data_IF_345423317192
#
_entry.id   IF_345423317192
#
_cell.length_a   1.000
_cell.length_b   1.000
_cell.length_c   1.000
_cell.angle_alpha   90.00
_cell.angle_beta   90.00
_cell.angle_gamma   90.00
#
_symmetry.space_group_name_H-M   'P 1'
#
loop_
_entity.id
_entity.type
_entity.pdbx_description
1 polymer ?
#
# COMPACT_ATOMS: atom_id res chain seq x y z
N UNK A 1 39.68 65.09 -48.41
CA UNK A 1 39.53 65.99 -47.28
C UNK A 1 39.26 64.70 -46.39
N UNK A 2 38.25 64.28 -46.18
CA UNK A 2 37.77 63.54 -45.27
C UNK A 2 38.52 61.95 -44.73
N UNK A 3 39.73 61.67 -45.74
CA UNK A 3 40.32 61.02 -46.19
C UNK A 3 41.46 61.33 -44.89
N UNK A 4 42.15 62.68 -45.35
CA UNK A 4 43.14 63.26 -43.99
C UNK A 4 42.62 63.44 -42.13
N UNK A 5 41.41 63.73 -42.48
CA UNK A 5 40.78 63.87 -41.21
C UNK A 5 40.44 63.07 -40.67
N UNK A 6 40.29 61.89 -40.87
CA UNK A 6 39.70 60.95 -40.36
C UNK A 6 41.08 59.86 -39.75
N UNK A 7 42.47 60.18 -41.03
CA UNK A 7 43.46 59.34 -40.52
C UNK A 7 44.56 60.16 -39.41
N UNK A 8 43.89 61.69 -39.14
CA UNK A 8 44.65 62.44 -38.36
C UNK A 8 44.08 61.93 -36.97
N UNK A 9 42.38 62.09 -36.87
CA UNK A 9 41.41 61.64 -35.80
C UNK A 9 42.23 60.38 -35.13
N UNK A 10 42.22 59.55 -36.32
CA UNK A 10 42.03 57.59 -35.43
C UNK A 10 44.08 57.80 -35.08
N UNK A 11 45.08 58.28 -35.28
CA UNK A 11 45.71 58.82 -34.70
C UNK A 11 45.97 60.00 -33.55
N UNK A 12 45.23 60.20 -33.32
CA UNK A 12 45.16 61.27 -32.45
C UNK A 12 44.16 60.63 -31.46
N UNK A 13 43.02 59.94 -31.58
CA UNK A 13 42.42 59.00 -30.75
C UNK A 13 43.66 58.12 -29.60
N UNK A 14 44.85 57.75 -29.85
CA UNK A 14 45.39 56.73 -29.13
C UNK A 14 45.94 57.57 -28.20
N UNK A 15 46.66 58.59 -28.39
CA UNK A 15 47.14 59.90 -27.91
C UNK A 15 46.32 60.80 -27.40
N UNK A 16 44.91 61.16 -27.29
CA UNK A 16 43.96 61.70 -26.26
C UNK A 16 43.38 60.58 -25.37
N UNK A 17 43.93 59.46 -25.34
CA UNK A 17 43.62 58.46 -24.86
C UNK A 17 44.30 59.10 -23.21
N UNK A 18 45.75 59.37 -23.38
CA UNK A 18 46.50 59.72 -22.38
C UNK A 18 45.51 61.67 -21.66
N UNK A 19 45.28 61.49 -20.40
CA UNK A 19 44.78 61.93 -19.70
C UNK A 19 45.39 63.66 -19.85
N UNK A 20 46.59 63.49 -19.33
CA UNK A 20 47.55 65.28 -19.67
C UNK A 20 47.51 65.58 -20.92
N UNK A 21 47.65 64.87 -22.46
CA UNK A 21 47.71 65.18 -23.75
C UNK A 21 46.10 65.46 -23.96
N UNK A 22 45.23 65.22 -24.05
CA UNK A 22 43.97 65.77 -23.60
C UNK A 22 43.45 67.07 -22.97
N UNK A 23 44.21 66.91 -21.93
CA UNK A 23 43.61 67.96 -20.63
C UNK A 23 44.61 69.43 -21.68
N UNK A 24 45.56 69.21 -21.89
CA UNK A 24 46.50 70.46 -22.55
C UNK A 24 46.05 70.58 -24.04
N UNK A 25 45.63 69.51 -24.63
CA UNK A 25 45.08 70.28 -26.31
C UNK A 25 44.03 70.96 -26.02
N UNK A 26 42.78 70.36 -24.73
CA UNK A 26 41.77 71.17 -24.55
C UNK A 26 42.09 72.88 -23.94
N UNK A 27 42.91 72.95 -23.43
CA UNK A 27 43.14 74.39 -22.65
C UNK A 27 44.14 75.06 -23.43
N UNK A 28 44.82 74.24 -24.20
CA UNK A 28 45.46 75.40 -25.49
C UNK A 28 44.83 75.76 -26.33
N UNK A 29 43.77 75.26 -27.14
CA UNK A 29 42.67 75.82 -27.37
C UNK A 29 41.90 76.70 -26.74
N UNK A 30 41.38 76.19 -25.77
CA UNK A 30 40.77 77.28 -24.99
C UNK A 30 41.20 78.64 -24.72
N UNK A 31 43.20 78.55 -24.46
CA UNK A 31 43.50 79.90 -24.09
C UNK A 31 43.53 80.90 -25.44
N UNK A 32 44.22 79.95 -26.67
CA UNK A 32 44.24 80.37 -28.05
C UNK A 32 43.33 80.76 -28.97
N UNK A 33 41.73 80.81 -28.27
CA UNK A 33 40.82 80.54 -29.23
C UNK A 33 40.68 81.78 -30.17
N UNK A 34 41.29 83.23 -29.31
CA UNK A 34 41.64 84.39 -30.42
C UNK A 34 42.12 84.47 -31.60
N UNK A 35 43.36 83.82 -31.92
CA UNK A 35 43.86 83.26 -33.12
C UNK A 35 43.50 82.30 -33.80
N UNK A 36 42.90 81.39 -33.29
CA UNK A 36 42.66 80.22 -33.88
C UNK A 36 41.27 80.78 -34.96
N UNK A 37 40.34 81.85 -33.96
CA UNK A 37 38.86 82.29 -35.10
C UNK A 37 39.35 83.33 -35.76
N UNK A 38 40.33 83.82 -35.40
CA UNK A 38 40.82 84.88 -36.10
C UNK A 38 41.88 84.71 -37.33
N UNK A 39 42.03 83.43 -37.57
CA UNK A 39 43.19 82.91 -38.47
C UNK A 39 41.72 82.14 -39.85
N UNK A 40 41.17 81.79 -38.61
CA UNK A 40 39.49 80.72 -39.89
C UNK A 40 38.65 81.72 -40.25
N UNK A 41 38.20 82.79 -39.59
CA UNK A 41 37.17 83.49 -39.65
C UNK A 41 37.00 84.99 -40.02
N UNK A 42 38.78 85.53 -40.08
CA UNK A 42 38.83 86.68 -40.65
C UNK A 42 38.34 87.03 -41.90
N UNK A 43 37.74 88.10 -42.08
CA UNK A 43 37.77 89.12 -43.95
C UNK A 43 39.11 89.04 -44.25
N UNK A 44 39.89 89.42 -43.74
CA UNK A 44 41.20 90.14 -44.20
C UNK A 44 42.36 89.31 -45.08
N UNK A 45 43.37 89.53 -45.88
CA UNK A 45 43.75 88.58 -46.55
C UNK A 45 44.69 87.34 -45.73
N UNK A 46 45.66 86.55 -46.35
CA UNK A 46 46.03 85.62 -45.37
C UNK A 46 47.21 86.34 -44.87
N UNK A 47 47.62 87.13 -45.27
CA UNK A 47 49.34 87.76 -45.07
C UNK A 47 49.04 88.96 -43.91
N UNK A 48 48.12 89.52 -43.61
CA UNK A 48 47.13 89.97 -42.53
C UNK A 48 46.98 89.20 -41.22
N UNK A 49 45.90 88.66 -41.75
CA UNK A 49 45.80 87.55 -40.72
C UNK A 49 47.09 87.37 -39.97
N UNK A 50 47.77 86.77 -40.63
CA UNK A 50 49.18 86.35 -39.88
C UNK A 50 49.95 87.54 -39.02
N UNK A 51 49.77 88.61 -39.64
CA UNK A 51 50.67 90.12 -38.94
C UNK A 51 49.99 90.29 -38.15
N UNK A 52 48.40 90.32 -38.10
CA UNK A 52 47.65 90.74 -36.82
C UNK A 52 47.92 89.90 -35.77
N UNK A 53 48.52 87.73 -36.11
CA UNK A 53 48.38 86.97 -34.88
C UNK A 53 49.96 87.09 -34.18
N UNK A 54 50.84 87.50 -35.31
CA UNK A 54 52.11 87.79 -34.39
C UNK A 54 52.16 89.05 -33.67
N UNK A 55 51.72 90.53 -34.04
CA UNK A 55 51.78 91.21 -33.47
C UNK A 55 51.10 91.07 -31.76
N UNK A 56 50.08 90.35 -32.17
CA UNK A 56 49.08 90.22 -30.56
C UNK A 56 48.89 89.11 -30.16
N UNK A 57 49.30 88.09 -30.73
CA UNK A 57 49.19 86.34 -29.86
C UNK A 57 50.45 85.99 -29.78
N UNK A 58 52.02 86.17 -29.90
CA UNK A 58 52.77 85.66 -29.62
C UNK A 58 53.89 85.44 -28.21
N UNK A 59 52.74 85.91 -27.59
CA UNK A 59 53.47 85.53 -26.01
C UNK A 59 53.47 83.90 -25.95
N UNK A 60 54.50 83.52 -25.60
CA UNK A 60 55.10 82.25 -25.70
C UNK A 60 54.41 81.53 -24.38
N UNK A 61 54.25 82.74 -23.11
CA UNK A 61 53.47 82.14 -21.89
C UNK A 61 52.46 81.60 -21.78
N UNK A 62 51.32 82.59 -23.03
CA UNK A 62 50.00 82.23 -23.39
C UNK A 62 49.71 81.14 -24.20
N UNK A 63 50.87 80.52 -25.16
CA UNK A 63 51.09 80.10 -26.31
C UNK A 63 51.11 78.26 -25.25
N UNK A 64 52.12 78.26 -24.69
CA UNK A 64 52.55 77.02 -24.00
C UNK A 64 52.63 76.68 -22.46
N UNK A 65 52.63 78.12 -21.82
CA UNK A 65 53.04 77.56 -20.07
C UNK A 65 51.58 77.14 -19.27
N UNK A 66 50.81 78.61 -20.08
CA UNK A 66 49.60 79.10 -19.11
C UNK A 66 48.46 77.45 -19.57
N UNK A 67 48.79 76.88 -20.90
CA UNK A 67 47.89 75.50 -21.38
C UNK A 67 48.33 74.42 -20.30
N UNK A 68 49.66 74.69 -20.47
CA UNK A 68 49.88 73.53 -19.19
C UNK A 68 50.32 73.33 -17.86
N UNK A 69 50.10 74.61 -17.19
CA UNK A 69 49.58 74.73 -16.03
C UNK A 69 48.09 74.32 -15.71
N UNK A 70 47.33 75.02 -16.74
CA UNK A 70 45.83 74.34 -16.61
C UNK A 70 45.29 72.97 -17.23
N UNK A 71 45.73 72.21 -17.42
CA UNK A 71 46.02 71.04 -17.42
C UNK A 71 46.83 70.48 -16.71
N UNK A 72 47.66 70.82 -16.09
CA UNK A 72 48.19 69.84 -14.61
C UNK A 72 47.15 69.81 -13.66
N UNK A 73 46.29 71.48 -13.19
CA UNK A 73 45.45 71.24 -12.26
C UNK A 73 44.69 70.85 -12.91
N UNK A 74 43.41 70.74 -14.02
CA UNK A 74 42.67 69.87 -14.23
C UNK A 74 42.74 68.52 -13.88
N UNK A 75 44.07 67.65 -13.84
CA UNK A 75 44.53 66.09 -14.03
C UNK A 75 44.25 66.35 -12.31
N UNK A 76 44.85 67.09 -11.49
CA UNK A 76 44.72 67.18 -10.31
C UNK A 76 43.16 67.06 -9.61
N UNK A 77 43.15 68.13 -10.17
CA UNK A 77 41.56 68.33 -9.55
C UNK A 77 40.15 67.35 -9.64
N UNK A 78 39.97 67.15 -11.29
CA UNK A 78 38.93 66.23 -11.75
C UNK A 78 38.91 65.03 -10.80
N UNK A 79 40.39 64.17 -10.55
CA UNK A 79 39.63 62.56 -9.58
C UNK A 79 39.14 63.10 -8.42
N UNK A 80 39.82 64.19 -7.75
CA UNK A 80 38.60 64.87 -6.18
C UNK A 80 37.59 65.14 -6.75
N UNK A 81 36.89 65.85 -7.64
CA UNK A 81 35.73 65.62 -8.00
C UNK A 81 34.51 65.23 -8.20
N UNK A 82 35.60 64.03 -9.07
CA UNK A 82 35.12 62.39 -9.11
C UNK A 82 34.43 61.84 -7.85
N UNK A 83 35.60 61.90 -6.82
CA UNK A 83 35.04 61.17 -5.13
C UNK A 83 34.29 61.74 -4.56
N UNK A 84 34.53 63.35 -4.76
CA UNK A 84 32.58 64.55 -3.59
C UNK A 84 31.42 63.36 -4.76
N UNK A 85 31.80 63.49 -5.73
CA UNK A 85 30.31 62.73 -6.69
C UNK A 85 29.98 61.55 -6.06
N UNK A 86 30.99 60.54 -5.76
CA UNK A 86 30.91 59.13 -5.37
C UNK A 86 30.61 58.99 -4.14
N UNK A 87 31.19 60.12 -3.41
CA UNK A 87 30.64 60.09 -1.86
C UNK A 87 29.05 60.29 -1.49
N UNK A 88 28.87 61.19 -2.60
CA UNK A 88 27.32 61.48 -2.60
C UNK A 88 26.37 60.62 -3.15
N UNK A 89 27.00 60.09 -4.10
CA UNK A 89 25.83 58.98 -4.93
C UNK A 89 25.97 57.46 -4.16
N UNK A 90 27.30 57.20 -3.77
CA UNK A 90 27.64 55.89 -3.17
C UNK A 90 26.84 55.71 -1.81
N UNK A 91 26.53 56.53 -1.02
CA UNK A 91 25.82 56.04 0.08
C UNK A 91 24.35 55.70 0.20
N UNK A 92 23.55 56.49 -0.77
CA UNK A 92 22.01 56.48 -1.10
C UNK A 92 22.05 54.62 -2.33
N UNK A 93 22.74 54.91 -3.21
CA UNK A 93 23.11 53.62 -3.55
C UNK A 93 23.06 52.21 -2.88
N UNK A 94 24.52 52.33 -2.00
CA UNK A 94 24.84 50.96 -0.70
C UNK A 94 23.40 51.03 -0.10
N UNK A 95 22.77 51.80 0.69
CA UNK A 95 21.46 51.44 1.42
C UNK A 95 20.43 50.86 1.09
N UNK A 96 20.02 51.46 -0.89
CA UNK A 96 18.97 50.46 -1.27
C UNK A 96 19.30 49.05 -1.56
N UNK A 97 20.61 49.05 -2.02
CA UNK A 97 21.52 47.22 -2.15
C UNK A 97 20.97 46.59 -1.42
N UNK A 98 21.60 46.97 0.07
CA UNK A 98 21.42 46.56 1.19
C UNK A 98 20.13 46.06 1.72
N UNK A 99 18.77 47.12 1.44
CA UNK A 99 17.56 47.04 1.71
C UNK A 99 17.22 45.90 0.80
N UNK A 100 17.12 46.67 -0.49
CA UNK A 100 17.00 45.00 -1.47
C UNK A 100 17.48 43.56 -1.04
N UNK A 101 18.27 43.28 -0.79
CA UNK A 101 19.16 42.06 -0.62
C UNK A 101 18.44 41.38 0.81
N UNK A 102 18.08 42.20 1.62
CA UNK A 102 17.69 42.39 2.81
C UNK A 102 16.24 41.69 2.78
N UNK A 103 15.05 42.59 2.44
CA UNK A 103 13.83 42.19 1.44
C UNK A 103 13.77 40.70 0.71
N UNK A 104 14.70 40.71 -0.09
CA UNK A 104 14.99 39.38 -1.22
C UNK A 104 15.08 37.93 0.03
N UNK A 105 16.08 38.36 0.86
CA UNK A 105 16.41 37.19 2.01
C UNK A 105 15.66 36.80 2.60
N UNK A 106 14.71 37.96 3.25
CA UNK A 106 13.74 37.91 4.13
C UNK A 106 12.22 36.79 3.53
N UNK A 107 11.86 37.47 2.49
CA UNK A 107 10.55 36.70 1.12
C UNK A 107 11.58 35.23 0.89
N UNK A 108 12.19 34.97 0.70
CA UNK A 108 12.95 33.79 0.34
C UNK A 108 13.23 32.54 1.65
N UNK A 109 13.29 33.30 3.09
CA UNK A 109 13.05 32.41 4.23
C UNK A 109 11.70 32.52 4.37
N UNK A 110 10.84 33.93 4.48
CA UNK A 110 9.34 33.41 4.79
C UNK A 110 8.59 32.41 3.67
N UNK A 111 9.31 32.46 2.56
CA UNK A 111 8.83 31.47 1.66
C UNK A 111 8.95 30.02 2.08
N UNK A 112 10.34 29.26 2.50
CA UNK A 112 10.58 28.23 2.79
C UNK A 112 10.13 27.90 4.21
N UNK A 113 10.01 28.41 5.04
CA UNK A 113 9.45 28.63 6.77
C UNK A 113 7.72 27.96 6.04
N UNK A 114 7.29 28.90 5.33
CA UNK A 114 5.81 28.39 4.64
C UNK A 114 5.45 27.32 4.23
N UNK A 115 6.68 26.24 3.08
CA UNK A 115 6.74 25.10 2.43
C UNK A 115 7.04 24.37 4.07
N UNK A 116 8.20 24.29 4.72
CA UNK A 116 8.80 23.06 5.44
C UNK A 116 6.92 23.16 6.65
N UNK A 117 6.15 24.30 6.79
CA UNK A 117 5.10 24.07 7.49
C UNK A 117 3.90 23.20 6.47
N UNK A 118 3.64 23.46 5.61
CA UNK A 118 3.10 22.76 4.31
C UNK A 118 3.76 21.27 4.40
N UNK A 119 4.70 20.80 4.38
CA UNK A 119 5.54 19.37 3.97
C UNK A 119 5.25 18.84 5.68
N UNK A 120 5.45 19.43 6.95
CA UNK A 120 5.22 18.80 8.32
C UNK A 120 3.38 18.37 8.14
N UNK A 121 2.58 19.44 7.47
CA UNK A 121 1.32 19.39 7.96
C UNK A 121 0.52 17.73 7.04
N UNK A 122 1.67 18.02 6.05
CA UNK A 122 0.99 16.62 4.82
C UNK A 122 1.65 15.32 4.89
N UNK A 123 2.81 15.46 6.15
CA UNK A 123 3.49 14.39 6.74
C UNK A 123 2.34 14.04 7.82
N UNK A 124 2.06 14.51 8.51
CA UNK A 124 0.81 14.42 9.67
C UNK A 124 -0.77 14.04 8.92
N UNK A 125 -0.31 14.60 8.04
CA UNK A 125 -2.08 13.92 7.19
C UNK A 125 -2.00 12.78 6.71
N UNK A 126 -0.44 11.87 6.12
CA UNK A 126 -0.11 10.42 5.44
C UNK A 126 -0.16 10.03 6.85
N UNK A 127 0.29 10.20 8.04
CA UNK A 127 0.89 9.61 8.99
C UNK A 127 -1.31 9.22 9.82
N UNK A 128 -2.47 10.09 9.74
CA UNK A 128 -3.56 9.38 9.79
C UNK A 128 -4.09 9.07 9.51
N UNK A 129 -3.98 9.16 8.04
CA UNK A 129 -4.09 7.88 6.81
C UNK A 129 -4.04 6.76 6.91
N UNK A 130 -2.01 6.55 7.19
CA UNK A 130 -2.03 5.41 7.94
C UNK A 130 -2.64 4.47 9.26
N UNK A 131 -2.66 5.19 9.93
CA UNK A 131 -3.06 5.00 11.04
C UNK A 131 -4.80 4.51 10.77
N UNK A 132 -5.42 5.11 10.28
CA UNK A 132 -6.43 4.87 10.16
C UNK A 132 -6.77 3.56 8.81
N UNK A 133 -5.58 3.36 7.84
CA UNK A 133 -5.74 2.39 6.98
C UNK A 133 -5.44 1.04 7.78
N UNK A 134 -4.38 1.21 9.09
CA UNK A 134 -4.40 -0.04 9.66
C UNK A 134 -5.35 -0.41 10.63
N UNK A 135 -5.84 0.99 11.46
CA UNK A 135 -7.33 0.31 12.19
C UNK A 135 -8.33 -0.30 11.11
N UNK A 136 -8.67 0.12 9.82
CA UNK A 136 -9.19 -0.51 9.55
C UNK A 136 -9.23 -2.15 8.78
N UNK A 137 -7.71 -2.69 8.71
CA UNK A 137 -7.23 -3.72 7.99
C UNK A 137 -7.44 -4.69 9.87
N UNK A 138 -7.55 -3.96 11.22
CA UNK A 138 -7.82 -4.58 12.50
C UNK A 138 -8.96 -4.48 12.37
N UNK A 139 -10.08 -3.79 11.85
CA UNK A 139 -11.49 -4.26 11.69
C UNK A 139 -12.07 -5.21 11.00
N UNK A 140 -11.16 -5.63 9.96
CA UNK A 140 -11.40 -6.53 8.74
C UNK A 140 -11.14 -8.06 9.70
N UNK A 141 -10.16 -7.65 10.07
CA UNK A 141 -9.29 -9.07 10.67
C UNK A 141 -10.44 -9.62 11.52
N UNK A 142 -10.75 -8.38 12.90
CA UNK A 142 -11.76 -8.95 13.87
C UNK A 142 -13.13 -9.34 13.00
N UNK A 143 -13.48 -9.01 12.33
CA UNK A 143 -14.90 -9.57 11.82
C UNK A 143 -14.61 -10.45 10.98
N UNK A 144 -13.45 -11.19 10.72
CA UNK A 144 -13.40 -12.25 9.86
C UNK A 144 -13.02 -13.24 11.18
N UNK A 145 -12.37 -12.61 12.23
CA UNK A 145 -12.82 -14.03 13.46
C UNK A 145 -13.60 -14.13 14.16
N UNK A 146 -14.74 -13.17 13.87
CA UNK A 146 -15.61 -13.14 14.84
C UNK A 146 -17.05 -13.92 13.87
N UNK A 147 -16.77 -13.86 12.41
CA UNK A 147 -17.19 -14.47 11.10
C UNK A 147 -17.26 -16.23 11.81
N UNK A 148 -15.83 -16.46 11.87
CA UNK A 148 -14.83 -17.77 12.18
C UNK A 148 -15.36 -18.50 13.79
N UNK A 149 -15.79 -17.84 14.50
CA UNK A 149 -16.40 -18.42 15.92
C UNK A 149 -17.49 -18.75 15.75
N UNK A 150 -18.83 -17.58 15.03
CA UNK A 150 -20.25 -17.67 14.69
C UNK A 150 -20.49 -18.98 14.07
N UNK A 151 -19.49 -19.56 13.24
CA UNK A 151 -19.86 -20.77 12.33
C UNK A 151 -19.18 -21.61 13.23
N UNK A 152 -18.50 -21.58 14.19
CA UNK A 152 -17.76 -22.73 15.02
C UNK A 152 -19.28 -22.79 16.11
N UNK A 153 -19.80 -21.86 16.77
CA UNK A 153 -20.78 -22.17 17.55
C UNK A 153 -21.88 -22.45 16.84
N UNK A 154 -21.94 -22.36 15.46
CA UNK A 154 -23.73 -23.23 14.78
C UNK A 154 -23.13 -24.48 14.85
N UNK A 155 -21.86 -24.64 14.40
CA UNK A 155 -21.22 -26.20 14.42
C UNK A 155 -21.60 -26.95 15.65
N UNK A 156 -21.12 -26.21 16.88
CA UNK A 156 -21.13 -26.71 18.54
C UNK A 156 -22.71 -27.01 19.00
N UNK A 157 -23.17 -26.15 18.48
CA UNK A 157 -24.89 -26.21 18.62
C UNK A 157 -25.65 -27.33 18.03
N UNK A 158 -25.52 -27.55 16.55
CA UNK A 158 -25.40 -29.03 15.73
C UNK A 158 -25.00 -29.96 16.44
N UNK A 159 -23.77 -30.27 16.83
CA UNK A 159 -23.29 -31.69 17.91
C UNK A 159 -24.08 -31.34 19.02
N UNK A 160 -24.32 -30.45 19.80
CA UNK A 160 -25.46 -30.50 21.40
C UNK A 160 -26.72 -31.11 20.75
N UNK A 161 -26.95 -30.91 19.31
CA UNK A 161 -28.55 -31.22 19.33
C UNK A 161 -28.48 -32.56 18.86
N UNK A 162 -27.84 -33.07 17.99
CA UNK A 162 -27.47 -34.78 17.87
C UNK A 162 -26.76 -35.59 19.11
N UNK A 163 -26.24 -34.92 19.86
CA UNK A 163 -25.57 -36.30 21.28
C UNK A 163 -27.33 -35.94 22.11
N UNK A 164 -27.77 -35.27 22.20
CA UNK A 164 -28.78 -34.97 22.54
C UNK A 164 -30.16 -35.67 22.64
N UNK A 165 -30.30 -35.80 20.88
CA UNK A 165 -30.94 -36.84 20.38
C UNK A 165 -30.41 -38.13 20.37
N UNK A 166 -29.27 -38.32 20.53
CA UNK A 166 -28.33 -39.75 20.40
C UNK A 166 -28.61 -40.29 22.17
N UNK A 167 -28.76 -38.81 23.13
CA UNK A 167 -28.69 -39.93 24.46
C UNK A 167 -30.58 -40.22 24.63
N UNK A 168 -31.34 -39.78 24.36
CA UNK A 168 -32.51 -39.67 24.47
C UNK A 168 -33.05 -41.25 23.85
N UNK A 169 -32.55 -41.16 22.56
CA UNK A 169 -32.53 -42.92 21.45
C UNK A 169 -32.09 -43.81 22.71
N UNK A 170 -30.60 -43.58 23.28
CA UNK A 170 -30.21 -44.80 23.81
C UNK A 170 -30.77 -45.00 25.64
N UNK A 171 -31.32 -43.86 26.34
CA UNK A 171 -32.54 -44.05 26.90
C UNK A 171 -34.07 -44.57 26.75
N UNK A 172 -34.28 -44.28 26.05
CA UNK A 172 -35.42 -45.31 25.59
C UNK A 172 -34.62 -46.89 25.32
N UNK A 173 -33.78 -46.61 24.48
CA UNK A 173 -33.51 -48.38 24.24
C UNK A 173 -33.25 -48.94 26.06
N UNK A 174 -33.02 -48.07 26.56
CA UNK A 174 -32.42 -49.17 28.19
C UNK A 174 -33.82 -48.95 28.81
N UNK A 175 -34.54 -48.36 28.77
CA UNK A 175 -36.22 -48.04 28.89
C UNK A 175 -36.87 -49.75 28.53
N UNK A 176 -36.27 -49.44 27.71
CA UNK A 176 -36.88 -50.66 26.69
C UNK A 176 -36.54 -51.96 27.04
N UNK A 177 -35.18 -52.24 26.99
CA UNK A 177 -34.82 -53.40 27.57
C UNK A 177 -34.95 -53.89 28.90
N UNK A 178 -34.84 -52.59 29.80
CA UNK A 178 -35.71 -53.14 31.66
C UNK A 178 -37.13 -53.63 31.18
N UNK A 179 -37.75 -53.48 30.13
CA UNK A 179 -39.02 -53.62 30.29
C UNK A 179 -39.61 -55.59 29.83
N UNK A 180 -38.46 -55.56 29.09
CA UNK A 180 -38.52 -57.08 29.03
C UNK A 180 -37.78 -58.29 29.50
N UNK A 181 -38.06 -58.15 31.14
CA UNK A 181 -37.82 -58.82 31.87
C UNK A 181 -38.73 -60.13 31.83
N UNK A 182 -38.50 -61.35 31.55
CA UNK A 182 -39.16 -62.38 31.47
C UNK A 182 -39.62 -63.22 32.32
N UNK A 183 -41.21 -62.75 33.15
CA UNK A 183 -41.62 -64.03 34.45
C UNK A 183 -40.75 -65.19 34.16
N UNK A 184 -40.93 -65.31 36.41
CA UNK A 184 -40.43 -66.64 36.61
C UNK A 184 -40.67 -68.07 35.24
N UNK A 185 -42.06 -67.83 35.17
CA UNK A 185 -42.78 -68.54 34.57
C UNK A 185 -42.70 -69.05 33.54
N UNK A 186 -42.12 -67.66 32.44
CA UNK A 186 -42.18 -67.60 30.83
C UNK A 186 -40.37 -68.05 31.04
N UNK A 187 -39.71 -67.76 31.93
CA UNK A 187 -37.99 -68.79 31.96
C UNK A 187 -38.13 -70.15 32.08
N UNK A 188 -39.03 -70.61 32.90
CA UNK A 188 -39.31 -72.12 33.31
C UNK A 188 -39.77 -72.61 31.81
N UNK A 189 -40.83 -72.20 30.78
CA UNK A 189 -41.16 -73.15 29.90
C UNK A 189 -40.61 -72.94 28.83
N UNK A 190 -39.78 -71.48 28.71
CA UNK A 190 -38.50 -71.17 27.63
C UNK A 190 -37.27 -72.19 27.91
N UNK A 191 -36.77 -72.24 29.18
CA UNK A 191 -35.84 -73.64 29.41
C UNK A 191 -36.32 -75.12 28.96
N UNK A 192 -37.46 -75.61 29.43
CA UNK A 192 -37.58 -76.74 29.12
C UNK A 192 -37.81 -76.60 27.79
N UNK A 193 -38.32 -75.42 26.64
CA UNK A 193 -38.63 -76.07 25.34
C UNK A 193 -37.08 -76.29 25.13
N UNK A 194 -36.07 -75.50 24.89
CA UNK A 194 -34.68 -75.45 24.95
C UNK A 194 -34.39 -76.98 25.20
N UNK A 195 -34.77 -77.70 26.12
CA UNK A 195 -34.08 -78.68 26.28
C UNK A 195 -34.59 -79.95 25.68
N UNK A 196 -35.79 -79.33 25.14
CA UNK A 196 -36.00 -80.30 24.18
C UNK A 196 -35.76 -80.32 22.86
N UNK A 197 -35.87 -79.08 22.30
CA UNK A 197 -35.02 -78.80 20.61
C UNK A 197 -33.61 -79.40 21.38
N UNK A 198 -32.57 -79.32 22.28
CA UNK A 198 -31.24 -79.74 21.72
C UNK A 198 -31.35 -81.53 21.67
N UNK A 199 -32.53 -82.48 22.17
CA UNK A 199 -32.67 -83.35 21.88
C UNK A 199 -32.77 -84.28 20.72
N UNK A 200 -32.83 -83.01 19.34
CA UNK A 200 -32.95 -83.48 18.16
C UNK A 200 -32.13 -83.56 17.55
N UNK A 201 -32.18 -84.29 16.30
CA UNK A 201 -30.75 -84.45 15.41
C UNK A 201 -30.62 -83.48 14.76
N UNK A 202 -31.68 -82.41 14.82
CA UNK A 202 -31.61 -81.78 13.55
C UNK A 202 -30.95 -79.89 14.49
N UNK A 203 -30.68 -80.41 16.03
CA UNK A 203 -30.31 -79.29 16.75
C UNK A 203 -28.59 -78.70 16.25
N UNK A 204 -28.11 -79.67 16.15
CA UNK A 204 -26.40 -79.63 15.53
C UNK A 204 -26.40 -78.75 14.81
N UNK A 205 -27.17 -78.70 13.81
CA UNK A 205 -27.09 -77.50 12.81
C UNK A 205 -27.23 -76.22 13.12
N UNK A 206 -27.82 -75.93 14.42
CA UNK A 206 -28.03 -74.44 14.56
C UNK A 206 -27.55 -73.23 14.67
N UNK A 207 -26.09 -73.78 15.16
CA UNK A 207 -25.11 -72.78 14.74
C UNK A 207 -25.68 -72.18 13.15
N UNK A 208 -25.37 -72.87 12.37
CA UNK A 208 -24.99 -72.74 11.34
C UNK A 208 -26.45 -72.18 10.51
N UNK A 209 -27.48 -73.16 10.47
CA UNK A 209 -28.52 -72.15 10.06
C UNK A 209 -28.97 -71.08 10.57
N UNK A 210 -28.93 -71.01 12.16
CA UNK A 210 -28.87 -69.77 12.44
C UNK A 210 -28.26 -68.42 12.73
N UNK A 211 -27.05 -68.74 11.97
CA UNK A 211 -26.10 -67.75 11.42
C UNK A 211 -26.33 -67.14 10.40
N UNK A 212 -26.66 -67.90 9.30
CA UNK A 212 -26.80 -67.74 8.03
C UNK A 212 -28.36 -67.15 8.19
N UNK A 213 -29.78 -67.62 8.54
CA UNK A 213 -31.22 -66.51 8.85
C UNK A 213 -30.79 -65.54 9.21
N UNK A 214 -29.80 -65.59 10.53
CA UNK A 214 -29.95 -64.17 11.48
C UNK A 214 -28.90 -62.73 10.88
N UNK A 215 -28.06 -63.43 9.70
CA UNK A 215 -27.10 -62.45 8.89
C UNK A 215 -28.02 -61.90 7.51
N UNK A 216 -28.30 -63.13 7.25
CA UNK A 216 -28.49 -62.59 5.19
C UNK A 216 -30.28 -63.53 5.28
N UNK A 217 -30.60 -63.45 6.00
CA UNK A 217 -32.38 -64.23 6.06
C UNK A 217 -32.29 -65.20 4.95
N UNK A 218 -31.31 -65.97 4.56
CA UNK A 218 -31.17 -67.40 3.64
C UNK A 218 -30.42 -68.72 4.82
N UNK A 219 -30.55 -70.00 3.48
CA UNK A 219 -30.19 -70.92 4.54
C UNK A 219 -28.90 -71.10 3.92
N UNK A 220 -27.70 -72.06 4.49
CA UNK A 220 -26.38 -72.58 4.21
C UNK A 220 -26.43 -73.63 3.29
N UNK A 221 -25.85 -72.78 1.99
CA UNK A 221 -26.22 -73.77 0.76
C UNK A 221 -25.33 -75.43 1.00
N UNK A 222 -24.87 -75.67 1.95
CA UNK A 222 -24.25 -76.94 2.40
C UNK A 222 -25.35 -77.83 2.78
N UNK A 223 -26.80 -77.19 3.60
CA UNK A 223 -27.63 -78.21 4.53
C UNK A 223 -28.47 -78.87 4.06
N UNK A 224 -28.54 -80.37 4.07
CA UNK A 224 -29.47 -81.42 3.58
C UNK A 224 -30.95 -80.55 3.52
N UNK A 225 -31.59 -81.09 2.58
CA UNK A 225 -33.05 -79.71 2.93
C UNK A 225 -33.98 -80.84 3.92
N UNK A 226 -33.29 -82.21 4.05
CA UNK A 226 -34.34 -82.61 5.08
C UNK A 226 -34.33 -82.07 6.15
N UNK A 227 -33.14 -80.97 6.58
CA UNK A 227 -32.83 -80.26 8.02
C UNK A 227 -33.60 -79.20 7.78
N UNK A 228 -33.66 -78.31 6.67
CA UNK A 228 -34.26 -77.82 6.31
C UNK A 228 -36.30 -77.90 6.70
N UNK A 229 -36.55 -78.79 5.87
CA UNK A 229 -38.06 -78.63 6.02
C UNK A 229 -38.22 -78.99 7.65
N UNK A 230 -37.37 -79.91 8.25
CA UNK A 230 -37.19 -79.93 9.84
C UNK A 230 -37.48 -78.56 10.38
N UNK A 231 -36.66 -77.81 9.99
CA UNK A 231 -36.77 -76.71 11.07
C UNK A 231 -37.96 -75.72 10.28
N UNK A 232 -38.69 -76.02 9.31
CA UNK A 232 -39.89 -75.68 8.69
C UNK A 232 -41.04 -76.17 9.40
N UNK A 233 -41.05 -77.52 10.29
CA UNK A 233 -41.87 -78.47 10.66
C UNK A 233 -42.01 -78.01 12.08
N UNK A 234 -40.92 -77.81 12.58
CA UNK A 234 -40.72 -77.73 14.51
C UNK A 234 -40.78 -75.97 14.24
N UNK A 235 -41.29 -75.46 13.29
CA UNK A 235 -41.63 -73.53 13.46
C UNK A 235 -40.57 -72.90 14.16
N UNK A 236 -39.23 -73.16 13.32
CA UNK A 236 -38.38 -72.23 13.73
C UNK A 236 -37.79 -71.38 12.89
N UNK A 237 -37.93 -71.92 11.36
CA UNK A 237 -37.91 -70.58 10.77
C UNK A 237 -39.25 -70.57 10.09
N UNK A 238 -39.70 -69.64 9.63
CA UNK A 238 -40.36 -69.61 8.26
C UNK A 238 -39.67 -69.06 7.07
N UNK A 239 -40.72 -69.31 6.40
CA UNK A 239 -40.26 -69.19 4.58
C UNK A 239 -41.13 -67.94 4.21
N UNK A 240 -40.43 -67.29 4.02
CA UNK A 240 -41.39 -65.77 3.49
C UNK A 240 -41.12 -65.41 1.89
N UNK A 241 -42.21 -65.34 0.83
CA UNK A 241 -41.72 -65.13 -0.32
C UNK A 241 -41.86 -63.70 -0.67
N UNK A 242 -40.78 -63.29 -1.02
CA UNK A 242 -41.01 -61.82 -1.50
C UNK A 242 -41.88 -61.95 -2.84
N UNK A 243 -42.67 -60.96 -3.17
CA UNK A 243 -43.73 -60.93 -4.54
C UNK A 243 -42.80 -59.70 -5.18
N UNK A 244 -42.04 -58.71 -5.07
CA UNK A 244 -41.62 -57.92 -5.84
C UNK A 244 -40.33 -58.31 -5.96
N UNK A 245 -39.49 -59.24 -5.30
CA UNK A 245 -37.44 -59.64 -5.98
C UNK A 245 -37.69 -60.90 -6.05
N UNK A 246 -39.21 -61.91 -6.30
CA UNK A 246 -38.36 -63.05 -6.68
C UNK A 246 -38.32 -64.10 -6.33
N UNK A 247 -37.71 -63.87 -4.81
CA UNK A 247 -36.84 -64.05 -3.71
C UNK A 247 -37.57 -65.18 -2.82
N UNK A 248 -36.94 -66.32 -1.97
CA UNK A 248 -36.98 -66.84 -1.45
C UNK A 248 -36.09 -66.55 0.17
N UNK A 249 -36.77 -65.90 1.40
CA UNK A 249 -36.48 -65.60 2.41
C UNK A 249 -36.85 -66.54 3.65
N UNK A 250 -35.68 -66.74 4.07
CA UNK A 250 -36.18 -67.20 5.75
C UNK A 250 -35.83 -66.44 6.81
N UNK A 251 -36.76 -66.35 8.17
CA UNK A 251 -36.89 -65.18 9.24
C UNK A 251 -37.21 -66.57 10.55
N UNK A 252 -36.46 -66.35 11.54
CA UNK A 252 -36.59 -67.01 12.66
C UNK A 252 -38.53 -66.59 13.04
N UNK A 253 -39.05 -67.67 14.10
CA UNK A 253 -40.03 -67.19 14.54
C UNK A 253 -39.85 -67.11 15.74
N UNK A 254 -40.88 -66.11 16.69
CA UNK A 254 -40.79 -65.46 18.20
C UNK A 254 -40.70 -66.20 19.02
N UNK A 255 -40.87 -67.53 18.97
CA UNK A 255 -40.53 -68.77 19.72
C UNK A 255 -39.37 -68.58 20.11
N UNK A 256 -38.58 -68.66 19.46
CA UNK A 256 -36.92 -68.93 18.77
C UNK A 256 -36.38 -67.68 18.65
N UNK A 257 -36.48 -66.61 18.35
CA UNK A 257 -36.04 -65.59 18.71
C UNK A 257 -35.89 -64.63 20.38
N UNK A 258 -36.79 -65.36 21.11
CA UNK A 258 -37.07 -65.43 22.53
C UNK A 258 -35.82 -66.38 23.28
N UNK A 259 -35.74 -67.68 22.39
CA UNK A 259 -34.68 -68.63 22.72
C UNK A 259 -33.06 -68.27 22.51
N UNK A 260 -33.22 -67.25 21.33
CA UNK A 260 -31.42 -66.82 21.12
C UNK A 260 -31.06 -65.24 22.05
N UNK A 261 -32.04 -65.18 22.76
CA UNK A 261 -32.34 -63.63 23.52
C UNK A 261 -31.90 -63.65 24.69
N UNK A 262 -32.28 -64.96 25.90
CA UNK A 262 -32.21 -65.59 27.20
C UNK A 262 -30.70 -66.23 26.94
N UNK A 263 -30.40 -66.19 26.38
CA UNK A 263 -28.62 -67.55 26.78
C UNK A 263 -27.73 -66.52 26.79
N UNK A 264 -27.24 -65.43 25.80
CA UNK A 264 -26.62 -65.43 24.72
C UNK A 264 -25.80 -63.46 25.17
N UNK A 265 -26.68 -62.73 25.67
CA UNK A 265 -26.09 -61.18 25.72
C UNK A 265 -25.68 -60.87 24.15
N UNK A 266 -26.04 -61.86 22.96
CA UNK A 266 -25.21 -61.45 22.24
C UNK A 266 -25.67 -59.80 21.48
N UNK A 267 -25.04 -59.16 21.58
CA UNK A 267 -25.40 -57.71 20.74
C UNK A 267 -26.12 -58.40 19.02
N UNK A 268 -26.85 -58.89 18.91
CA UNK A 268 -27.84 -59.40 17.82
C UNK A 268 -28.47 -57.84 17.46
N UNK A 269 -28.11 -57.02 16.85
CA UNK A 269 -28.60 -55.98 16.82
C UNK A 269 -30.26 -56.01 16.59
N UNK A 270 -31.26 -55.81 17.13
CA UNK A 270 -32.44 -56.27 16.99
C UNK A 270 -33.36 -55.77 15.17
N UNK A 271 -33.26 -56.94 14.56
CA UNK A 271 -34.04 -56.84 13.71
C UNK A 271 -35.22 -56.18 13.47
N UNK A 272 -35.33 -55.64 12.16
CA UNK A 272 -36.35 -54.46 12.27
C UNK A 272 -37.74 -55.52 12.37
N UNK A 273 -38.49 -54.98 12.85
CA UNK A 273 -39.81 -55.71 13.47
C UNK A 273 -41.04 -55.07 12.02
N UNK A 274 -41.59 -55.32 11.32
CA UNK A 274 -42.46 -55.29 10.58
C UNK A 274 -43.90 -55.39 10.92
#
# INVERSE_FOLDING_TARGET
MKGIITAILDTSKDRLKNPFIGAFAISWIAINWKPIVTFLFSSKTVEKRIELIELNYESTWNILFLPLIIAGIYIIVLPYLMLIFDLISNNALKKKKKKNLFEHRFYDIQGRKKLAIGESELEDIKANYREKSDLNRKIEQLNNNIEKKNKLIENLQSKVETLNKDYENLKRFSTDSMNLSFTLEEERELNEEYAKFRKEDYSEYFTEVGSEVSQNNSIPSKIDKIIIEKYLYADIIKKIIDKEEQSINYVFTESIQNFVFLKNNFKIHRFKII
#
